data_IF_392840890891
#
_entry.id   IF_392840890891
#
_cell.length_a   1.000
_cell.length_b   1.000
_cell.length_c   1.000
_cell.angle_alpha   90.00
_cell.angle_beta   90.00
_cell.angle_gamma   90.00
#
_symmetry.space_group_name_H-M   'P 1'
#
loop_
_entity.id
_entity.type
_entity.pdbx_description
1 polymer ?
#
# COMPACT_ATOMS: atom_id res chain seq x y z
N UNK A 1 3.59 -1.65 24.56
CA UNK A 1 4.05 -0.28 25.26
C UNK A 1 5.00 0.54 24.08
N UNK A 2 3.61 0.94 23.63
CA UNK A 2 4.26 1.70 21.70
C UNK A 2 4.86 2.72 21.59
N UNK A 3 4.82 3.86 22.64
CA UNK A 3 5.07 5.11 22.78
C UNK A 3 5.75 5.89 24.03
N UNK A 4 7.39 6.08 24.08
CA UNK A 4 8.04 6.74 24.75
C UNK A 4 7.57 8.05 25.67
N UNK A 5 6.11 8.32 25.47
CA UNK A 5 5.62 8.69 25.79
C UNK A 5 5.52 10.87 25.36
N UNK A 6 6.27 10.65 23.84
CA UNK A 6 6.80 11.90 23.41
C UNK A 6 5.90 12.48 22.37
N UNK A 7 4.63 11.95 22.32
CA UNK A 7 3.88 12.52 21.60
C UNK A 7 3.79 12.04 20.17
N UNK A 8 4.56 11.73 19.31
CA UNK A 8 5.21 10.98 18.09
C UNK A 8 5.41 9.63 17.89
N UNK A 9 5.74 8.67 16.99
CA UNK A 9 5.89 7.41 16.16
C UNK A 9 7.10 7.58 15.71
N UNK A 10 7.96 6.86 15.86
CA UNK A 10 8.93 6.63 15.12
C UNK A 10 8.96 5.12 14.48
N UNK A 11 9.66 4.84 13.44
CA UNK A 11 9.85 4.11 12.23
C UNK A 11 9.96 2.62 13.50
N UNK A 12 10.68 2.81 14.13
CA UNK A 12 11.48 1.60 15.48
C UNK A 12 9.58 1.42 16.84
N UNK A 13 8.99 2.28 16.55
CA UNK A 13 7.36 2.28 17.37
C UNK A 13 6.93 1.24 16.58
N UNK A 14 6.75 1.31 15.41
CA UNK A 14 6.32 0.62 14.49
C UNK A 14 6.69 -1.19 14.36
N UNK A 15 7.89 -0.94 14.41
CA UNK A 15 8.90 -2.61 14.56
C UNK A 15 8.22 -3.19 15.78
N UNK A 16 8.06 -2.59 17.16
CA UNK A 16 7.82 -3.05 17.88
C UNK A 16 6.28 -3.39 18.13
N UNK A 17 4.99 -3.22 16.83
CA UNK A 17 4.12 -3.99 16.88
C UNK A 17 4.34 -5.00 16.22
N UNK A 18 3.91 -5.96 17.36
CA UNK A 18 3.98 -7.88 16.70
C UNK A 18 3.35 -8.47 15.66
N UNK A 19 1.89 -7.39 15.93
CA UNK A 19 1.09 -7.86 14.63
C UNK A 19 1.78 -7.40 13.76
N UNK A 20 2.57 -6.24 13.28
CA UNK A 20 3.14 -5.31 11.94
C UNK A 20 4.15 -6.30 11.75
N UNK A 21 5.39 -6.28 12.48
CA UNK A 21 6.83 -7.20 12.37
C UNK A 21 6.48 -8.27 11.67
N UNK A 22 5.44 -9.62 12.18
CA UNK A 22 4.99 -10.58 11.25
C UNK A 22 4.14 -10.44 10.21
N UNK A 23 4.27 -9.16 9.49
CA UNK A 23 3.15 -8.60 8.51
C UNK A 23 4.04 -9.18 7.50
N UNK A 24 4.13 -9.36 6.06
CA UNK A 24 5.02 -9.29 5.08
C UNK A 24 5.36 -7.66 4.66
N UNK A 25 4.27 -7.34 4.82
CA UNK A 25 3.58 -6.16 4.58
C UNK A 25 3.97 -4.84 5.33
N UNK A 26 4.51 -5.40 6.30
CA UNK A 26 4.51 -4.38 7.79
C UNK A 26 6.14 -3.35 7.69
N UNK A 27 6.67 -3.97 6.91
CA UNK A 27 7.70 -2.72 6.28
C UNK A 27 6.89 -1.65 5.13
N UNK A 28 6.03 -2.06 4.48
CA UNK A 28 6.09 -0.75 3.94
C UNK A 28 4.29 -0.02 4.29
N UNK A 29 3.79 -0.86 4.63
CA UNK A 29 3.13 0.45 5.55
C UNK A 29 3.78 0.92 6.39
N UNK A 30 4.77 1.01 7.35
CA UNK A 30 5.67 1.56 7.95
C UNK A 30 5.88 3.05 7.13
N UNK A 31 6.34 2.27 5.93
CA UNK A 31 7.09 3.05 4.94
C UNK A 31 6.19 4.44 3.96
N UNK A 32 4.65 3.37 4.32
CA UNK A 32 3.76 4.60 3.49
C UNK A 32 3.47 5.37 4.38
N UNK A 33 3.11 4.97 5.60
CA UNK A 33 2.77 5.67 6.62
C UNK A 33 3.75 7.27 6.97
N UNK A 34 5.13 6.81 6.40
CA UNK A 34 6.29 8.34 6.77
C UNK A 34 6.19 8.77 5.42
N UNK A 35 6.12 8.08 3.95
CA UNK A 35 5.70 8.98 2.83
C UNK A 35 4.83 9.77 2.74
N UNK A 36 3.77 9.92 3.30
CA UNK A 36 2.48 10.48 3.46
C UNK A 36 2.31 11.44 4.59
N UNK A 37 3.03 11.71 5.56
CA UNK A 37 3.61 12.59 6.25
C UNK A 37 4.67 13.72 5.97
N UNK A 38 5.54 13.05 4.96
CA UNK A 38 6.15 14.11 4.47
C UNK A 38 7.59 13.41 3.78
N UNK A 39 8.25 13.83 3.09
CA UNK A 39 9.54 13.15 2.52
C UNK A 39 10.51 13.29 3.56
N UNK A 40 10.52 14.14 4.58
CA UNK A 40 11.85 14.64 5.95
C UNK A 40 11.16 13.78 6.93
N UNK A 41 10.61 14.13 7.62
CA UNK A 41 9.91 13.38 8.68
C UNK A 41 10.07 11.63 9.04
N UNK A 42 11.19 11.79 10.42
CA UNK A 42 11.36 10.76 10.80
C UNK A 42 10.44 10.18 11.59
N UNK A 43 9.32 11.32 12.24
CA UNK A 43 8.42 11.35 13.34
C UNK A 43 7.11 11.58 12.76
N UNK A 44 6.04 10.63 12.97
CA UNK A 44 4.57 11.07 12.89
C UNK A 44 4.41 11.49 14.20
N UNK A 45 3.10 12.39 14.33
CA UNK A 45 2.37 12.72 15.22
C UNK A 45 0.65 12.65 14.88
N UNK A 46 -0.19 12.45 16.16
CA UNK A 46 -1.18 11.85 15.84
C UNK A 46 -2.10 11.84 14.97
N UNK A 47 -2.24 13.26 14.93
CA UNK A 47 -2.89 13.44 13.18
C UNK A 47 -2.82 13.02 12.12
N UNK A 48 -1.51 12.88 11.69
CA UNK A 48 -1.00 12.21 10.35
C UNK A 48 -1.01 10.74 10.46
N UNK A 49 -0.77 10.44 11.82
CA UNK A 49 -1.27 8.71 11.83
C UNK A 49 -2.77 8.52 11.33
N UNK A 50 -3.56 9.56 12.62
CA UNK A 50 -5.19 8.94 12.07
C UNK A 50 -5.35 8.98 10.78
N UNK A 51 -4.55 10.15 9.71
CA UNK A 51 -4.88 10.60 8.33
C UNK A 51 -4.67 9.19 7.48
N UNK A 52 -3.51 8.55 8.12
CA UNK A 52 -3.17 7.43 7.34
C UNK A 52 -4.29 6.10 7.67
N UNK A 53 -4.58 6.33 8.86
CA UNK A 53 -5.88 4.61 8.87
C UNK A 53 -7.07 5.27 8.84
N UNK A 54 -7.64 6.75 8.68
CA UNK A 54 -8.82 6.89 7.76
C UNK A 54 -8.80 6.08 6.30
N UNK A 55 -8.03 5.67 5.15
CA UNK A 55 -7.56 5.26 3.95
C UNK A 55 -8.27 3.38 4.31
N UNK A 56 -7.95 3.08 5.57
CA UNK A 56 -8.47 1.95 5.70
C UNK A 56 -9.90 2.20 6.17
N UNK A 57 -10.24 2.86 6.76
CA UNK A 57 -12.10 2.68 7.35
C UNK A 57 -13.05 2.26 5.97
N UNK A 58 -13.59 1.62 6.59
CA UNK A 58 -15.13 0.88 5.76
C UNK A 58 -15.97 2.39 5.24
N UNK A 59 -16.12 1.78 4.09
CA UNK A 59 -16.95 2.88 3.17
C UNK A 59 -18.18 3.08 3.94
N UNK A 60 -18.93 4.31 4.72
CA UNK A 60 -19.69 4.09 5.23
C UNK A 60 -20.71 5.27 3.97
N UNK A 61 -21.78 4.62 3.41
CA UNK A 61 -22.53 5.37 2.40
C UNK A 61 -23.80 6.52 3.10
N UNK A 62 -23.58 6.84 4.19
CA UNK A 62 -24.37 7.67 4.70
C UNK A 62 -23.11 8.94 5.42
N UNK A 63 -21.79 9.25 5.45
CA UNK A 63 -20.74 9.16 5.63
C UNK A 63 -19.39 9.17 4.50
N UNK A 64 -19.53 9.99 3.27
CA UNK A 64 -18.31 10.50 2.61
C UNK A 64 -17.31 10.82 3.06
N UNK A 65 -16.43 10.06 3.63
CA UNK A 65 -14.75 10.26 3.79
C UNK A 65 -14.27 10.75 1.92
N UNK A 66 -13.44 12.03 2.70
CA UNK A 66 -12.81 12.01 0.94
C UNK A 66 -11.43 11.43 0.92
N UNK A 67 -11.19 10.95 2.03
CA UNK A 67 -9.80 9.76 1.70
C UNK A 67 -10.09 8.66 1.64
N UNK A 68 -11.57 8.31 2.13
CA UNK A 68 -11.49 6.87 1.86
C UNK A 68 -12.65 6.35 0.69
N UNK A 69 -12.26 6.95 -0.44
CA UNK A 69 -13.16 6.49 -1.62
C UNK A 69 -12.26 6.08 -2.63
N UNK A 70 -12.73 5.22 -3.15
CA UNK A 70 -12.14 3.88 -4.37
C UNK A 70 -10.77 5.02 -4.93
N UNK A 71 -10.75 6.04 -5.57
CA UNK A 71 -9.34 6.76 -6.02
C UNK A 71 -8.53 6.83 -5.04
N UNK A 72 -8.69 7.54 -3.51
CA UNK A 72 -7.58 7.70 -3.04
C UNK A 72 -7.38 6.53 -2.20
N UNK A 73 -8.19 5.40 -2.01
CA UNK A 73 -7.59 3.79 -1.77
C UNK A 73 -6.85 3.47 -2.60
N UNK A 74 -6.86 3.28 -4.40
CA UNK A 74 -6.36 2.81 -5.56
C UNK A 74 -4.86 3.65 -5.34
N UNK A 75 -4.95 5.01 -4.87
CA UNK A 75 -3.82 5.84 -5.11
C UNK A 75 -3.16 5.30 -4.09
N UNK A 76 -3.24 4.92 -2.89
CA UNK A 76 -2.52 4.14 -1.62
C UNK A 76 -2.07 3.03 -1.85
N UNK A 77 -2.66 2.02 -2.82
CA UNK A 77 -2.12 0.86 -3.03
C UNK A 77 -0.96 0.79 -3.98
N UNK A 78 -1.55 2.07 -5.30
CA UNK A 78 -0.24 2.61 -6.21
C UNK A 78 1.15 2.92 -5.56
N UNK A 79 1.08 3.66 -4.16
CA UNK A 79 2.30 3.98 -3.69
C UNK A 79 2.86 2.67 -3.28
N UNK A 80 2.17 1.63 -2.45
CA UNK A 80 2.75 0.63 -2.05
C UNK A 80 3.58 -0.25 -2.93
N UNK A 81 3.10 -0.50 -4.52
CA UNK A 81 3.68 -0.89 -5.32
C UNK A 81 4.89 0.31 -5.95
N UNK A 82 5.09 1.54 -5.95
CA UNK A 82 5.67 1.90 -6.86
C UNK A 82 6.86 2.65 -5.56
N UNK A 83 8.08 1.88 -5.45
CA UNK A 83 8.84 1.68 -4.43
C UNK A 83 9.81 3.16 -4.67
N UNK A 84 10.28 3.33 -5.89
CA UNK A 84 10.88 4.42 -6.05
C UNK A 84 10.45 5.99 -6.53
N UNK A 85 9.13 5.62 -6.11
CA UNK A 85 8.39 6.87 -6.52
C UNK A 85 8.01 7.86 -7.83
N UNK A 86 8.07 7.47 -8.43
CA UNK A 86 8.48 7.58 -10.18
C UNK A 86 7.30 8.12 -10.58
N UNK A 87 6.04 7.34 -10.10
CA UNK A 87 4.79 7.45 -10.70
C UNK A 87 4.38 6.91 -11.20
N UNK A 88 5.03 5.46 -11.94
CA UNK A 88 5.06 3.80 -12.49
C UNK A 88 5.67 2.80 -11.80
N UNK A 89 5.02 2.30 -11.73
CA UNK A 89 5.49 0.33 -11.28
C UNK A 89 6.16 -0.03 -12.59
N UNK A 90 7.53 -0.55 -12.41
CA UNK A 90 8.19 -1.03 -12.93
C UNK A 90 7.74 -2.85 -12.49
N UNK A 91 8.04 -3.67 -13.40
CA UNK A 91 8.21 -5.36 -13.05
C UNK A 91 8.77 -5.39 -12.28
N UNK A 92 10.01 -5.18 -11.91
CA UNK A 92 10.93 -5.21 -10.80
C UNK A 92 10.14 -4.57 -9.45
N UNK A 93 9.63 -3.70 -9.27
CA UNK A 93 9.14 -3.09 -8.09
C UNK A 93 7.88 -3.98 -8.22
N UNK A 94 6.86 -4.24 -9.06
CA UNK A 94 5.65 -5.75 -9.06
C UNK A 94 6.42 -6.65 -8.25
N UNK A 95 7.31 -7.23 -8.77
CA UNK A 95 7.98 -8.69 -8.24
C UNK A 95 8.48 -8.47 -7.01
N UNK A 96 8.98 -7.43 -6.34
CA UNK A 96 9.55 -7.34 -5.07
C UNK A 96 8.32 -7.35 -4.39
N UNK A 97 7.04 -6.80 -4.83
CA UNK A 97 5.69 -6.76 -3.67
C UNK A 97 5.27 -7.91 -3.81
N UNK A 98 4.92 -8.64 -4.81
CA UNK A 98 4.19 -10.23 -5.01
C UNK A 98 5.48 -11.04 -4.49
N UNK A 99 6.51 -11.10 -4.23
CA UNK A 99 7.40 -12.00 -3.51
C UNK A 99 7.09 -12.11 -1.80
N UNK A 100 6.90 -11.04 -1.68
CA UNK A 100 6.62 -10.36 -0.20
C UNK A 100 5.08 -10.75 0.28
N UNK A 101 4.08 -10.70 -0.63
CA UNK A 101 2.65 -10.90 -0.22
C UNK A 101 2.91 -12.35 -0.22
N UNK A 102 3.25 -13.23 -1.49
CA UNK A 102 2.95 -14.92 -1.83
C UNK A 102 4.12 -15.87 -0.88
N UNK A 103 5.09 -15.29 -0.38
CA UNK A 103 6.45 -15.59 -0.12
C UNK A 103 6.81 -17.09 -0.46
N UNK A 104 7.20 -18.15 0.14
CA UNK A 104 7.81 -19.41 -0.72
C UNK A 104 7.08 -20.40 -1.44
N UNK A 105 5.75 -19.94 -1.76
CA UNK A 105 4.29 -20.70 -2.11
C UNK A 105 4.69 -20.63 -3.85
N UNK A 106 5.30 -19.73 -4.60
CA UNK A 106 5.49 -19.43 -5.90
C UNK A 106 7.00 -19.77 -6.39
N UNK A 107 7.09 -20.39 -7.88
CA UNK A 107 8.89 -20.63 -7.94
C UNK A 107 9.04 -19.20 -8.53
N UNK A 108 10.54 -18.98 -8.24
CA UNK A 108 10.58 -17.93 -9.45
C UNK A 108 10.33 -17.46 -10.74
N UNK A 109 10.15 -18.48 -11.70
CA UNK A 109 9.49 -18.97 -12.82
C UNK A 109 8.51 -18.46 -12.66
N UNK A 110 7.52 -18.39 -12.25
CA UNK A 110 5.89 -19.02 -11.97
C UNK A 110 5.90 -17.10 -11.48
N UNK A 111 6.89 -16.66 -10.56
CA UNK A 111 6.79 -15.11 -10.23
C UNK A 111 6.63 -14.57 -11.55
N UNK A 112 7.90 -14.66 -12.36
CA UNK A 112 8.23 -14.11 -13.40
C UNK A 112 6.84 -14.24 -14.94
N UNK A 113 6.35 -15.21 -14.98
CA UNK A 113 5.18 -14.89 -15.51
C UNK A 113 4.22 -14.47 -15.21
N UNK A 114 3.81 -14.39 -13.78
CA UNK A 114 2.87 -13.98 -13.32
C UNK A 114 2.86 -12.09 -13.74
N UNK A 115 4.41 -11.71 -13.49
CA UNK A 115 4.77 -10.11 -13.56
C UNK A 115 4.51 -9.76 -15.03
N UNK A 116 5.04 -10.72 -15.95
CA UNK A 116 4.64 -10.73 -17.12
C UNK A 116 3.34 -10.13 -17.67
N UNK A 117 2.42 -11.05 -17.82
CA UNK A 117 1.55 -11.17 -18.11
C UNK A 117 0.60 -10.13 -17.46
N UNK A 118 0.98 -9.61 -15.94
CA UNK A 118 0.41 -8.63 -15.67
C UNK A 118 0.33 -7.17 -15.72
N UNK A 119 2.21 -6.77 -16.21
CA UNK A 119 2.61 -5.83 -17.03
C UNK A 119 1.88 -5.68 -18.45
N UNK A 120 1.85 -6.83 -19.34
CA UNK A 120 1.42 -6.58 -20.62
C UNK A 120 0.26 -6.85 -20.86
N UNK A 121 -0.88 -7.25 -19.79
CA UNK A 121 -2.20 -6.85 -19.42
C UNK A 121 -2.70 -5.32 -19.15
N UNK A 122 -2.36 -4.96 -18.58
CA UNK A 122 -1.80 -3.48 -17.70
C UNK A 122 -1.45 -2.69 -18.62
N UNK A 123 -0.20 -2.54 -18.60
CA UNK A 123 -0.04 -2.02 -20.08
C UNK A 123 -0.61 -1.39 -21.02
N UNK A 124 -0.69 -0.11 -21.35
CA UNK A 124 -1.77 0.16 -22.51
C UNK A 124 -1.38 0.80 -23.37
N UNK A 125 -0.27 1.94 -23.54
CA UNK A 125 1.00 2.57 -24.05
C UNK A 125 2.04 2.22 -24.43
N UNK A 126 2.57 0.40 -23.73
CA UNK A 126 3.84 -0.62 -24.32
C UNK A 126 5.15 0.47 -24.01
N UNK A 127 5.07 1.23 -22.74
CA UNK A 127 6.23 1.98 -22.03
C UNK A 127 6.89 0.88 -21.43
N UNK A 128 6.67 -0.54 -20.57
CA UNK A 128 7.11 -1.45 -20.09
C UNK A 128 6.70 -1.17 -18.77
N UNK A 129 5.60 -0.71 -18.23
CA UNK A 129 5.39 0.25 -16.85
C UNK A 129 4.45 0.19 -16.70
N UNK A 130 3.45 0.43 -15.56
CA UNK A 130 2.00 1.07 -15.02
C UNK A 130 2.12 2.10 -14.66
N UNK A 131 1.38 2.82 -15.14
CA UNK A 131 1.15 4.26 -14.71
C UNK A 131 -0.07 4.41 -13.95
N UNK A 132 -0.30 5.44 -13.36
CA UNK A 132 -1.49 5.37 -11.76
C UNK A 132 -2.79 4.93 -12.69
N UNK A 133 -2.93 6.03 -14.00
CA UNK A 133 -4.06 5.58 -14.81
C UNK A 133 -4.22 4.16 -15.47
N UNK A 134 -3.10 3.49 -15.78
CA UNK A 134 -3.60 1.98 -16.06
C UNK A 134 -3.51 1.44 -14.64
N UNK A 135 -3.04 1.44 -13.66
CA UNK A 135 -3.11 0.83 -12.37
C UNK A 135 -4.91 0.88 -12.00
N UNK A 136 -5.35 2.25 -12.33
CA UNK A 136 -6.49 2.19 -12.03
C UNK A 136 -7.79 1.41 -12.75
N UNK A 137 -7.05 1.26 -14.48
CA UNK A 137 -7.38 0.52 -15.08
C UNK A 137 -7.67 -1.07 -14.82
N UNK A 138 -7.23 -1.34 -14.74
CA UNK A 138 -6.70 -2.55 -14.28
C UNK A 138 -7.31 -3.32 -12.89
N UNK A 139 -7.62 -2.45 -12.44
CA UNK A 139 -7.79 -2.40 -10.39
C UNK A 139 -9.77 -2.19 -10.86
N UNK A 140 -10.53 -1.92 -12.36
CA UNK A 140 -11.62 -1.42 -12.19
C UNK A 140 -13.04 -2.39 -11.88
N UNK A 141 -12.63 -3.95 -11.98
CA UNK A 141 -13.24 -4.91 -11.91
C UNK A 141 -12.71 -5.17 -10.39
N UNK A 142 -12.18 -4.89 -9.66
CA UNK A 142 -11.48 -5.30 -8.73
C UNK A 142 -12.72 -4.45 -7.25
N UNK A 143 -13.09 -4.80 -6.26
CA UNK A 143 -13.79 -4.48 -5.11
C UNK A 143 -12.53 -4.03 -3.89
N UNK A 144 -11.82 -2.84 -4.56
CA UNK A 144 -10.35 -2.52 -3.55
C UNK A 144 -11.20 -2.03 -2.64
N UNK A 145 -12.73 -1.42 -2.35
CA UNK A 145 -13.37 -0.63 -1.44
C UNK A 145 -13.69 -1.82 -0.04
N UNK A 146 -14.11 -2.94 -0.54
CA UNK A 146 -13.60 -4.13 0.50
C UNK A 146 -12.31 -4.66 1.03
N UNK A 147 -11.34 -5.16 -0.35
CA UNK A 147 -10.42 -5.71 0.38
C UNK A 147 -9.70 -4.49 0.78
N UNK A 148 -9.39 -3.20 0.95
CA UNK A 148 -8.48 -2.26 1.79
C UNK A 148 -9.35 -1.56 2.58
N UNK A 149 -10.54 -2.55 3.46
CA UNK A 149 -10.65 -2.35 4.48
C UNK A 149 -10.64 -3.31 5.60
N UNK A 150 -10.60 -2.08 6.82
CA UNK A 150 -9.83 -2.47 8.15
C UNK A 150 -11.64 -3.12 8.73
N UNK A 151 -11.89 -4.17 9.41
CA UNK A 151 -13.00 -4.55 9.75
C UNK A 151 -12.43 -4.60 11.86
N UNK A 152 -12.88 -3.54 12.30
CA UNK A 152 -12.60 -3.92 13.74
C UNK A 152 -13.74 -5.20 14.12
N UNK A 153 -12.95 -6.04 14.19
CA UNK A 153 -13.71 -7.09 14.81
C UNK A 153 -14.93 -6.16 16.03
N UNK A 154 -16.01 -6.63 15.76
CA UNK A 154 -16.76 -6.51 17.72
C UNK A 154 -16.57 -7.65 18.24
#
# INVERSE_FOLDING_TARGET
MICSGQGFLSRDDFLNVPELAVNPLGDRIVDAFFTLAGENEQQLNFRQFVRILAHFQPINRSKKNSLNGRKEKLKFAFQMYDLNKNGYITREEFKVILNSMVGANITAEQLDKIADRTIEEADGDNDGRISFDEFCRAMEKTDIEEKMSIRFLN
#
